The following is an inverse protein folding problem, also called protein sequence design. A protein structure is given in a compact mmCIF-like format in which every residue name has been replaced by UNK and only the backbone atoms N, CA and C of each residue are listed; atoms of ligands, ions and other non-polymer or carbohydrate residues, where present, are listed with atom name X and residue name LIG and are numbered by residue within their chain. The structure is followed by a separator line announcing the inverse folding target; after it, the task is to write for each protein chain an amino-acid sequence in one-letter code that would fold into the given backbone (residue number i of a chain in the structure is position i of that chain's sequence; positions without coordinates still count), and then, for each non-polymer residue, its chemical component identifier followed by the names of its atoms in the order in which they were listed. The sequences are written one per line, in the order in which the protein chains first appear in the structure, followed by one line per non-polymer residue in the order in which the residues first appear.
data_IF_558835341153
#
_entry.id   IF_558835341153
#
_cell.length_a   1.000
_cell.length_b   1.000
_cell.length_c   1.000
_cell.angle_alpha   90.00
_cell.angle_beta   90.00
_cell.angle_gamma   90.00
#
_symmetry.space_group_name_H-M   'P 1'
#
loop_
_entity.id
_entity.type
_entity.pdbx_description
1 polymer ?
#
# COMPACT_ATOMS: atom_id res chain seq x y z
N UNK A 1 9.57 -48.12 27.84
CA UNK A 1 10.78 -47.93 27.79
C UNK A 1 10.32 -47.23 26.46
N UNK A 2 10.53 -46.61 25.74
CA UNK A 2 10.27 -45.86 24.12
C UNK A 2 9.30 -45.98 23.16
N UNK A 3 8.08 -45.24 23.73
CA UNK A 3 7.47 -44.93 22.62
C UNK A 3 7.78 -44.21 21.28
N UNK A 4 7.35 -44.61 20.29
CA UNK A 4 7.92 -43.86 18.91
C UNK A 4 6.64 -42.77 18.47
N UNK A 5 7.32 -41.46 18.51
CA UNK A 5 6.25 -40.34 17.83
C UNK A 5 6.84 -39.96 16.32
N UNK A 6 5.26 -40.46 15.79
CA UNK A 6 5.33 -40.88 13.99
C UNK A 6 5.08 -38.76 13.96
N UNK A 7 5.29 -38.35 13.09
CA UNK A 7 5.19 -37.00 12.57
C UNK A 7 3.81 -36.09 12.26
N UNK A 8 3.40 -35.33 12.57
CA UNK A 8 1.88 -34.77 11.85
C UNK A 8 2.45 -33.46 11.72
N UNK A 9 2.42 -33.33 10.03
CA UNK A 9 2.47 -32.30 9.29
C UNK A 9 1.38 -30.93 9.89
N UNK A 10 1.27 -30.36 10.39
CA UNK A 10 0.10 -29.49 10.80
C UNK A 10 0.15 -28.19 9.36
N UNK A 11 -1.00 -28.66 8.95
CA UNK A 11 -1.83 -27.65 8.25
C UNK A 11 -1.70 -26.08 8.84
N UNK A 12 -1.17 -24.81 7.89
CA UNK A 12 -1.74 -23.26 8.47
C UNK A 12 -2.96 -23.33 7.86
N UNK A 13 -3.94 -23.28 8.77
CA UNK A 13 -5.27 -22.36 8.43
C UNK A 13 -5.15 -20.92 8.61
N UNK A 14 -5.48 -20.44 7.45
CA UNK A 14 -5.86 -18.80 6.88
C UNK A 14 -6.87 -18.63 7.77
N UNK A 15 -6.85 -17.23 8.72
CA UNK A 15 -7.66 -16.82 9.51
C UNK A 15 -8.23 -15.54 8.90
N UNK A 16 -9.07 -15.50 8.60
CA UNK A 16 -10.29 -14.56 8.34
C UNK A 16 -10.43 -13.11 9.35
N UNK A 17 -10.26 -12.51 9.42
CA UNK A 17 -10.80 -11.11 9.89
C UNK A 17 -12.20 -9.94 9.18
N UNK A 18 -13.29 -10.07 9.76
CA UNK A 18 -13.93 -9.16 9.46
C UNK A 18 -14.27 -8.31 10.62
N UNK A 19 -14.21 -7.15 9.73
CA UNK A 19 -14.36 -5.61 10.56
C UNK A 19 -15.33 -5.10 11.09
N UNK A 20 -15.16 -4.15 11.87
CA UNK A 20 -16.27 -3.36 12.76
C UNK A 20 -15.43 -1.35 12.03
N UNK A 21 -16.31 -1.21 11.80
CA UNK A 21 -16.11 0.64 11.83
C UNK A 21 -17.46 1.38 12.81
N UNK A 22 -16.83 2.01 13.70
CA UNK A 22 -17.22 2.95 14.65
C UNK A 22 -16.88 4.36 14.77
N UNK A 23 -17.33 5.20 14.65
CA UNK A 23 -16.77 6.51 14.31
C UNK A 23 -17.56 7.71 15.23
N UNK A 24 -17.21 8.72 15.63
CA UNK A 24 -17.62 10.11 16.17
C UNK A 24 -16.63 11.42 15.89
N UNK A 25 -16.27 12.22 14.91
CA UNK A 25 -17.49 12.90 14.92
C UNK A 25 -16.89 14.42 15.40
N UNK A 26 -16.53 15.70 15.40
CA UNK A 26 -16.20 16.92 15.64
C UNK A 26 -14.87 17.67 15.34
N UNK A 27 -15.75 18.73 14.57
CA UNK A 27 -15.10 19.64 13.35
C UNK A 27 -14.40 20.52 14.50
N UNK A 28 -13.90 21.79 13.68
CA UNK A 28 -13.04 23.09 14.28
C UNK A 28 -11.34 23.29 13.17
N UNK A 29 -11.89 24.38 12.08
CA UNK A 29 -10.83 25.42 11.27
C UNK A 29 -9.85 25.65 12.46
N UNK A 30 -9.19 26.11 11.34
CA UNK A 30 -7.92 27.48 11.68
C UNK A 30 -7.45 28.00 12.68
N UNK A 31 -6.41 28.29 12.55
CA UNK A 31 -5.20 29.25 13.60
C UNK A 31 -3.99 29.47 14.18
N UNK A 32 -2.76 29.23 13.23
CA UNK A 32 -1.74 29.88 13.85
C UNK A 32 -1.68 30.24 15.13
N UNK A 33 -0.09 30.55 15.62
CA UNK A 33 0.45 30.93 16.57
C UNK A 33 -0.28 31.07 18.25
N UNK A 34 -0.33 30.28 19.10
CA UNK A 34 -0.23 30.08 20.42
C UNK A 34 0.52 29.32 20.96
N UNK A 35 1.33 29.75 22.34
CA UNK A 35 2.11 28.70 23.22
C UNK A 35 0.97 27.23 24.19
N UNK A 36 0.94 26.53 23.36
CA UNK A 36 0.65 25.80 24.24
C UNK A 36 1.32 23.74 24.25
N UNK A 37 1.76 23.50 25.54
CA UNK A 37 2.32 22.43 25.50
C UNK A 37 1.81 21.02 24.29
N UNK A 38 2.62 21.26 23.28
CA UNK A 38 2.28 20.03 21.99
C UNK A 38 2.73 18.92 22.74
N UNK A 39 1.76 18.06 23.20
CA UNK A 39 2.37 16.84 23.54
C UNK A 39 2.98 16.37 22.45
N UNK A 40 4.45 15.88 22.81
CA UNK A 40 4.81 15.23 21.30
C UNK A 40 4.27 14.47 20.94
N UNK A 41 4.45 14.76 19.16
CA UNK A 41 3.57 13.79 18.51
C UNK A 41 4.28 12.03 18.42
N UNK A 42 3.46 11.08 18.99
CA UNK A 42 4.17 9.61 19.09
C UNK A 42 3.75 9.31 18.09
N UNK A 43 4.60 8.16 17.68
CA UNK A 43 3.58 6.97 16.94
C UNK A 43 2.90 6.35 17.12
N UNK A 44 2.05 6.15 16.31
CA UNK A 44 0.49 4.69 16.74
C UNK A 44 1.56 3.70 16.25
N UNK A 45 1.62 2.84 17.41
CA UNK A 45 2.46 1.99 16.66
C UNK A 45 1.47 0.33 17.46
N UNK A 46 1.60 -0.53 16.64
CA UNK A 46 0.29 -1.65 16.63
C UNK A 46 0.71 -2.54 18.05
N UNK A 47 1.31 -2.07 18.36
CA UNK A 47 1.65 -2.38 20.34
C UNK A 47 2.02 -1.45 20.77
N UNK A 48 2.82 -1.46 21.75
CA UNK A 48 3.79 -0.85 22.63
C UNK A 48 4.97 -0.37 21.40
N UNK A 49 5.20 1.32 21.23
CA UNK A 49 6.56 1.70 20.80
C UNK A 49 7.50 1.59 21.48
N UNK A 50 8.85 0.94 21.04
CA UNK A 50 9.90 0.82 21.42
C UNK A 50 10.84 2.01 20.95
N UNK A 51 11.71 2.85 21.74
CA UNK A 51 12.51 3.70 21.00
C UNK A 51 13.55 2.79 20.11
N UNK A 52 14.04 3.58 19.34
CA UNK A 52 14.91 3.00 18.00
C UNK A 52 16.45 3.14 18.89
N UNK A 53 16.97 4.04 19.65
CA UNK A 53 17.91 4.50 20.54
C UNK A 53 18.01 3.24 21.72
N UNK A 54 17.17 2.24 21.71
CA UNK A 54 16.99 0.91 23.05
C UNK A 54 17.18 -0.13 21.86
N UNK A 55 17.24 -0.31 20.52
CA UNK A 55 17.38 -1.45 19.85
C UNK A 55 19.11 -1.34 19.20
N UNK A 56 19.41 -2.61 19.10
CA UNK A 56 20.90 -2.71 18.36
C UNK A 56 20.60 -2.50 16.70
N UNK A 57 20.73 -2.10 16.23
CA UNK A 57 21.07 -2.05 14.66
C UNK A 57 20.62 -3.50 14.00
N UNK A 58 21.41 -4.34 14.23
CA UNK A 58 21.37 -5.92 13.68
C UNK A 58 19.56 -6.20 13.47
N UNK A 59 19.10 -5.84 14.67
CA UNK A 59 17.76 -5.96 15.26
C UNK A 59 16.81 -5.14 14.73
N UNK A 60 17.34 -4.08 14.38
CA UNK A 60 16.37 -2.79 13.37
C UNK A 60 15.96 -3.54 11.55
N UNK A 61 14.90 -3.39 11.53
CA UNK A 61 14.29 -3.79 10.16
C UNK A 61 13.72 -2.28 9.34
N UNK A 62 14.14 -1.64 9.00
CA UNK A 62 13.57 -0.44 8.46
C UNK A 62 12.86 -0.71 6.97
N UNK A 63 11.78 -0.02 6.98
CA UNK A 63 11.11 -0.54 5.54
C UNK A 63 10.81 1.39 4.92
N UNK A 64 11.21 1.11 3.78
CA UNK A 64 11.29 2.69 3.13
C UNK A 64 10.58 2.35 1.11
N UNK A 65 9.61 3.47 1.66
CA UNK A 65 8.74 3.51 0.69
C UNK A 65 8.37 4.44 -0.51
N UNK A 66 8.75 4.71 -1.56
CA UNK A 66 8.56 6.06 -2.48
C UNK A 66 7.27 5.60 -3.47
N UNK A 67 6.31 6.35 -3.04
CA UNK A 67 4.93 6.05 -3.71
C UNK A 67 4.48 7.36 -4.43
N UNK A 68 4.55 6.92 -5.99
CA UNK A 68 3.44 8.15 -6.50
C UNK A 68 2.22 7.47 -7.11
N UNK A 69 1.04 7.85 -7.12
CA UNK A 69 -0.47 7.59 -7.20
C UNK A 69 -1.13 8.03 -8.22
N UNK A 70 -0.24 9.14 -9.13
CA UNK A 70 -0.01 10.13 -10.00
C UNK A 70 -1.24 11.30 -10.05
N UNK A 71 -0.88 11.55 -8.68
CA UNK A 71 -1.61 12.94 -7.79
C UNK A 71 -0.66 13.10 -6.76
N UNK A 72 0.04 12.29 -6.19
CA UNK A 72 0.97 12.37 -5.03
C UNK A 72 1.84 11.98 -5.24
N UNK A 73 3.46 12.40 -4.69
CA UNK A 73 4.42 11.58 -4.51
C UNK A 73 4.78 11.60 -3.27
N UNK A 74 4.93 10.68 -2.53
CA UNK A 74 5.10 10.32 -1.03
C UNK A 74 6.38 9.84 -0.74
N UNK A 75 6.85 9.63 0.37
CA UNK A 75 8.15 9.16 1.11
C UNK A 75 7.67 8.65 2.09
N UNK A 76 7.59 7.21 2.94
CA UNK A 76 7.27 6.20 3.42
C UNK A 76 8.11 5.66 4.38
N UNK A 77 8.75 6.01 5.59
CA UNK A 77 9.57 5.67 6.06
C UNK A 77 8.86 4.40 7.52
N UNK A 78 9.52 3.24 7.86
CA UNK A 78 8.96 2.36 9.22
C UNK A 78 9.98 1.59 9.93
N UNK A 79 9.91 1.43 11.01
CA UNK A 79 10.73 0.46 11.52
C UNK A 79 10.31 -0.88 12.84
N UNK A 80 10.77 -2.01 12.39
CA UNK A 80 10.23 -2.74 13.52
C UNK A 80 11.34 -3.61 14.04
N UNK A 81 11.22 -4.85 14.97
CA UNK A 81 12.30 -5.19 15.33
C UNK A 81 11.65 -6.79 15.23
N UNK A 82 12.78 -7.79 15.40
CA UNK A 82 12.81 -9.09 14.94
C UNK A 82 12.50 -10.13 13.49
N UNK A 83 11.39 -10.74 14.15
CA UNK A 83 10.45 -11.10 13.11
C UNK A 83 8.86 -10.90 12.82
N UNK A 84 8.82 -9.50 13.88
CA UNK A 84 7.63 -9.19 13.94
C UNK A 84 7.18 -8.40 12.83
N UNK A 85 6.53 -8.84 11.55
CA UNK A 85 6.07 -8.00 10.24
C UNK A 85 5.23 -6.48 10.93
N UNK A 86 5.25 -6.30 12.07
CA UNK A 86 4.81 -4.90 12.32
C UNK A 86 5.81 -3.90 12.91
N UNK A 87 5.43 -2.75 12.27
CA UNK A 87 6.04 -1.92 12.74
C UNK A 87 5.83 -0.80 14.15
N UNK A 88 6.97 -1.20 14.97
CA UNK A 88 6.82 -0.96 16.51
C UNK A 88 7.87 0.10 17.23
N UNK A 89 8.83 0.10 16.12
CA UNK A 89 10.07 1.00 16.81
C UNK A 89 9.56 3.03 16.44
N UNK A 90 9.63 3.65 17.20
CA UNK A 90 9.62 4.83 17.06
C UNK A 90 11.18 5.55 17.20
N UNK A 91 11.33 6.44 15.70
CA UNK A 91 13.06 7.19 16.16
C UNK A 91 12.95 8.20 17.78
N UNK A 92 13.85 7.32 18.24
CA UNK A 92 14.53 8.34 19.23
C UNK A 92 15.42 9.06 19.82
N UNK A 93 15.60 10.08 20.72
CA UNK A 93 17.12 9.93 21.36
C UNK A 93 17.82 10.93 20.01
N UNK A 94 19.05 10.76 19.29
CA UNK A 94 19.87 10.98 18.60
C UNK A 94 19.72 10.75 17.20
N UNK A 95 18.70 9.18 16.96
CA UNK A 95 18.20 9.08 15.86
C UNK A 95 17.38 9.92 15.07
N UNK A 96 17.92 9.85 13.80
CA UNK A 96 17.12 11.04 12.82
C UNK A 96 16.40 9.96 11.55
N UNK A 97 15.55 10.74 10.75
CA UNK A 97 15.19 9.99 8.77
C UNK A 97 15.27 10.86 8.42
N UNK A 98 15.77 10.83 7.22
CA UNK A 98 15.76 12.35 6.21
C UNK A 98 15.76 11.34 4.70
N UNK A 99 15.29 12.59 4.02
CA UNK A 99 15.10 11.86 2.86
C UNK A 99 16.16 12.98 2.56
N UNK A 100 16.80 12.97 0.97
CA UNK A 100 17.78 13.69 0.00
C UNK A 100 16.80 13.33 -0.97
N UNK A 101 16.83 14.92 -1.40
CA UNK A 101 16.28 15.27 -2.17
C UNK A 101 17.42 16.24 -3.59
N UNK A 102 16.94 17.13 -4.43
CA UNK A 102 17.70 17.64 -5.40
C UNK A 102 17.72 19.25 -4.48
N UNK A 103 17.22 19.70 -3.86
CA UNK A 103 17.41 20.95 -3.10
C UNK A 103 17.98 20.37 -1.90
N UNK A 104 18.29 19.11 -1.15
CA UNK A 104 19.02 19.14 0.13
C UNK A 104 17.97 17.76 0.97
N UNK A 105 18.53 17.87 2.12
CA UNK A 105 17.63 17.37 2.90
C UNK A 105 16.72 17.34 3.52
N UNK A 106 15.06 16.64 3.28
CA UNK A 106 13.84 16.94 4.22
C UNK A 106 14.07 15.94 5.49
N UNK A 107 12.87 16.31 6.18
CA UNK A 107 12.88 15.53 7.55
C UNK A 107 10.97 14.63 6.88
N UNK A 108 11.04 13.78 7.79
CA UNK A 108 9.87 12.97 7.49
C UNK A 108 8.85 13.40 8.98
N UNK A 109 7.88 13.06 9.22
CA UNK A 109 6.95 13.92 9.64
C UNK A 109 6.19 12.55 10.58
N UNK A 110 5.62 12.69 11.67
CA UNK A 110 4.34 11.91 11.85
C UNK A 110 3.22 12.52 11.68
N UNK A 111 2.34 11.28 10.61
CA UNK A 111 0.76 11.84 10.32
C UNK A 111 0.10 12.59 11.79
N UNK A 112 -0.66 13.63 11.79
CA UNK A 112 -1.28 14.15 12.60
C UNK A 112 -2.77 13.88 12.62
N UNK A 113 -3.09 12.91 11.67
CA UNK A 113 -4.88 12.15 11.47
C UNK A 113 -4.07 10.63 10.92
N UNK A 114 -4.98 9.94 11.75
CA UNK A 114 -4.97 8.38 10.88
C UNK A 114 -5.05 7.99 9.53
N UNK A 115 -5.07 9.44 8.58
CA UNK A 115 -6.24 9.45 7.64
C UNK A 115 -5.46 9.73 6.44
N UNK A 116 -4.07 9.43 6.22
CA UNK A 116 -3.12 9.48 4.94
C UNK A 116 -3.31 7.52 4.28
N UNK A 117 -4.05 6.85 5.05
CA UNK A 117 -4.13 5.60 4.45
C UNK A 117 -4.59 5.25 3.81
N UNK A 118 -5.17 6.07 2.51
CA UNK A 118 -5.90 5.46 1.39
C UNK A 118 -4.92 4.97 0.31
N UNK A 119 -3.59 5.60 0.11
CA UNK A 119 -2.11 5.00 -0.68
C UNK A 119 -2.16 3.44 -0.33
N UNK A 120 -1.67 3.81 1.10
CA UNK A 120 -1.09 2.88 1.71
C UNK A 120 -1.91 1.48 1.86
N UNK A 121 -2.92 1.14 2.18
CA UNK A 121 -3.90 0.02 1.99
C UNK A 121 -4.27 -0.78 0.65
N UNK A 122 -3.53 -0.31 -0.30
CA UNK A 122 -4.12 -0.88 -1.78
C UNK A 122 -2.65 -1.75 -2.19
N UNK A 123 -1.40 -1.70 -1.78
CA UNK A 123 -0.24 -2.28 -2.36
C UNK A 123 0.86 -2.66 -1.28
N UNK A 124 0.98 -2.41 0.03
CA UNK A 124 1.93 -3.29 1.26
C UNK A 124 1.21 -3.77 2.15
N UNK A 125 1.45 -5.27 2.84
CA UNK A 125 0.60 -5.61 4.25
C UNK A 125 1.74 -4.44 5.07
N UNK A 126 0.88 -3.48 5.41
CA UNK A 126 1.59 -2.45 6.27
C UNK A 126 0.33 -2.64 7.49
N UNK A 127 0.89 -3.86 8.34
CA UNK A 127 0.16 -3.47 10.25
C UNK A 127 -0.57 -3.17 10.28
N UNK A 128 -1.62 -3.70 10.94
CA UNK A 128 -2.77 -3.61 11.32
C UNK A 128 -2.41 -2.95 12.50
N UNK A 129 -2.76 -1.15 12.73
CA UNK A 129 -1.94 -0.59 13.72
C UNK A 129 -1.10 0.19 14.10
N UNK A 130 -0.67 0.25 12.98
CA UNK A 130 0.98 1.38 12.92
C UNK A 130 0.78 2.63 12.06
N UNK A 131 1.33 3.96 12.11
CA UNK A 131 1.31 5.15 11.25
C UNK A 131 2.60 4.71 10.69
N UNK A 132 3.36 4.60 9.34
CA UNK A 132 4.91 5.13 9.17
C UNK A 132 4.75 6.64 9.46
N UNK A 133 6.45 7.33 9.24
CA UNK A 133 6.53 8.11 9.13
C UNK A 133 6.36 8.99 8.07
N UNK A 134 6.14 9.56 7.46
CA UNK A 134 5.55 10.33 6.26
C UNK A 134 6.64 11.96 5.30
N UNK A 135 6.53 11.56 4.15
CA UNK A 135 7.08 12.97 3.60
C UNK A 135 7.28 13.27 2.66
N UNK A 136 6.10 14.29 1.96
CA UNK A 136 5.45 14.75 1.08
C UNK A 136 6.67 14.88 -0.41
N UNK A 137 7.14 14.40 -1.41
CA UNK A 137 8.41 15.04 -2.05
C UNK A 137 7.36 15.69 -3.84
N UNK A 138 8.00 16.82 -3.92
CA UNK A 138 7.58 17.56 -4.93
C UNK A 138 8.34 16.67 -6.04
N UNK A 139 7.52 16.26 -6.98
CA UNK A 139 8.15 15.55 -8.28
C UNK A 139 8.97 16.35 -9.08
N UNK A 140 9.23 17.24 -9.13
CA UNK A 140 10.46 17.88 -9.91
C UNK A 140 11.28 18.21 -8.89
N UNK A 141 11.27 17.63 -7.93
CA UNK A 141 12.55 17.92 -6.98
C UNK A 141 12.99 16.66 -6.70
N UNK A 142 12.71 15.79 -7.03
CA UNK A 142 13.02 14.12 -6.62
C UNK A 142 14.35 14.09 -7.21
N UNK A 143 15.25 13.32 -6.41
CA UNK A 143 16.53 12.85 -6.82
C UNK A 143 15.82 11.07 -7.35
N UNK A 144 16.74 11.13 -8.45
CA UNK A 144 16.43 9.59 -8.94
C UNK A 144 18.32 8.80 -9.17
N UNK A 145 18.73 7.80 -8.49
CA UNK A 145 17.49 7.28 -7.25
C UNK A 145 17.54 8.39 -5.88
N UNK A 146 16.06 8.08 -5.55
CA UNK A 146 15.87 8.63 -4.23
C UNK A 146 16.46 8.25 -3.36
N UNK A 147 17.34 8.97 -2.11
CA UNK A 147 18.14 8.24 -0.94
C UNK A 147 17.28 8.49 0.31
N UNK A 148 17.16 7.59 1.21
CA UNK A 148 16.75 7.47 2.37
C UNK A 148 17.76 7.59 3.51
N UNK A 149 18.19 8.39 3.89
CA UNK A 149 18.58 8.21 5.51
C UNK A 149 18.57 7.99 6.92
N UNK A 150 19.13 6.67 7.38
CA UNK A 150 18.84 6.71 8.69
C UNK A 150 20.18 7.13 9.74
N UNK A 151 20.50 8.00 10.38
CA UNK A 151 21.58 8.47 11.15
C UNK A 151 21.04 7.92 12.47
N UNK A 152 21.77 7.73 13.01
CA UNK A 152 22.13 7.12 14.50
C UNK A 152 24.46 7.71 14.67
N UNK A 153 23.44 8.42 16.02
CA UNK A 153 24.44 8.89 16.20
C UNK A 153 25.23 9.26 15.65
N UNK A 154 26.27 9.35 14.88
CA UNK A 154 27.35 9.82 13.85
C UNK A 154 27.78 9.08 12.71
N UNK A 155 27.18 7.92 12.38
CA UNK A 155 26.80 7.37 11.10
C UNK A 155 25.95 7.14 10.13
N UNK A 156 25.59 7.64 9.28
CA UNK A 156 24.77 7.98 7.83
C UNK A 156 24.68 6.70 6.99
N UNK A 157 23.24 5.83 7.43
CA UNK A 157 22.38 4.47 7.21
C UNK A 157 22.00 4.98 5.45
N UNK A 158 22.43 4.83 4.56
CA UNK A 158 21.77 5.23 3.44
C UNK A 158 21.03 4.36 2.51
N UNK A 159 19.92 3.97 1.91
CA UNK A 159 19.42 3.02 1.18
C UNK A 159 18.60 3.92 0.35
N UNK A 160 18.86 3.28 -1.33
CA UNK A 160 18.55 4.46 -2.62
C UNK A 160 16.84 3.44 -3.12
N UNK A 161 16.49 3.80 -4.16
CA UNK A 161 15.62 3.26 -4.83
C UNK A 161 14.82 4.36 -5.91
N UNK A 162 14.30 4.15 -6.67
CA UNK A 162 13.84 4.46 -8.54
C UNK A 162 12.80 4.54 -8.45
N UNK A 163 12.02 5.44 -8.77
CA UNK A 163 10.47 4.99 -9.07
C UNK A 163 10.32 4.19 -9.98
N UNK A 164 9.15 3.21 -9.79
CA UNK A 164 8.74 2.29 -11.67
C UNK A 164 8.81 3.18 -12.19
N UNK A 165 8.79 2.62 -13.95
CA UNK A 165 8.80 3.50 -14.75
C UNK A 165 7.47 4.21 -14.89
N UNK A 166 6.88 5.42 -15.73
CA UNK A 166 5.89 5.96 -15.71
C UNK A 166 4.93 5.26 -16.68
N UNK A 167 3.43 5.34 -16.41
CA UNK A 167 2.71 4.52 -17.09
C UNK A 167 1.46 4.73 -16.72
N UNK A 168 0.38 4.79 -17.55
CA UNK A 168 -0.98 4.85 -17.87
C UNK A 168 -1.36 4.14 -17.87
N UNK A 169 -2.84 3.41 -17.69
CA UNK A 169 -3.86 2.24 -17.93
C UNK A 169 -4.53 3.13 -19.25
N UNK A 170 -4.30 2.36 -20.64
CA UNK A 170 -5.50 2.61 -21.72
C UNK A 170 -6.22 2.01 -21.97
N UNK A 171 -6.51 0.84 -21.20
CA UNK A 171 -7.21 -0.05 -21.14
C UNK A 171 -8.13 -0.92 -19.57
N UNK A 172 -8.89 -0.98 -19.18
CA UNK A 172 -10.06 -0.23 -19.76
C UNK A 172 -10.15 1.25 -19.69
N UNK A 173 -10.64 2.02 -20.36
CA UNK A 173 -10.94 3.45 -20.54
C UNK A 173 -11.50 4.05 -19.35
N UNK A 174 -10.85 5.08 -19.05
CA UNK A 174 -11.51 5.73 -17.78
C UNK A 174 -13.26 6.48 -18.30
N UNK A 175 -14.23 6.00 -17.55
CA UNK A 175 -15.38 6.22 -17.44
C UNK A 175 -16.23 5.40 -18.61
N UNK A 176 -15.54 4.32 -19.33
CA UNK A 176 -16.05 3.32 -20.22
C UNK A 176 -17.09 2.47 -19.10
N UNK A 177 -18.10 1.75 -19.97
CA UNK A 177 -18.71 0.75 -19.72
C UNK A 177 -18.54 -0.57 -20.39
N UNK A 178 -18.34 -1.56 -19.87
CA UNK A 178 -17.80 -2.81 -20.48
C UNK A 178 -19.32 -3.81 -19.83
N UNK A 179 -19.26 -4.76 -20.83
CA UNK A 179 -20.81 -5.79 -20.66
C UNK A 179 -20.24 -6.74 -19.39
N UNK A 180 -21.54 -6.19 -18.89
CA UNK A 180 -21.30 -7.40 -17.15
C UNK A 180 -21.13 -8.92 -17.85
N UNK A 181 -21.88 -9.51 -18.53
CA UNK A 181 -21.72 -10.64 -19.42
C UNK A 181 -20.16 -11.33 -19.44
N UNK A 182 -18.98 -10.20 -19.70
CA UNK A 182 -17.77 -10.47 -20.14
C UNK A 182 -16.81 -10.19 -18.96
N UNK A 183 -16.55 -11.33 -18.09
CA UNK A 183 -16.19 -11.35 -16.74
C UNK A 183 -14.69 -11.11 -16.81
N UNK A 184 -13.66 -11.77 -18.44
CA UNK A 184 -12.55 -11.17 -18.59
C UNK A 184 -11.96 -9.84 -19.23
N UNK A 185 -11.50 -9.00 -18.42
CA UNK A 185 -10.99 -8.00 -18.60
C UNK A 185 -9.93 -7.94 -19.70
N UNK A 186 -9.67 -7.09 -20.48
CA UNK A 186 -8.35 -6.87 -20.74
C UNK A 186 -7.85 -5.54 -20.21
N UNK A 187 -6.69 -5.75 -19.73
CA UNK A 187 -5.50 -4.46 -19.07
C UNK A 187 -4.50 -4.30 -20.21
N UNK A 188 -4.08 -3.06 -21.03
CA UNK A 188 -3.79 -2.32 -21.33
C UNK A 188 -2.37 -1.15 -20.68
N UNK A 189 -1.19 -1.13 -20.65
CA UNK A 189 -0.55 -0.14 -19.39
C UNK A 189 0.38 0.01 -20.71
N UNK A 190 1.01 1.62 -20.77
CA UNK A 190 1.51 2.36 -21.71
C UNK A 190 2.95 2.17 -21.58
N UNK A 191 3.56 1.65 -20.68
CA UNK A 191 4.89 0.96 -20.51
C UNK A 191 4.67 -0.33 -19.66
N UNK A 192 4.91 -1.23 -19.25
CA UNK A 192 5.53 -2.37 -18.49
C UNK A 192 7.11 -2.81 -18.83
N UNK A 193 8.28 -2.37 -18.12
CA UNK A 193 9.68 -3.44 -17.75
C UNK A 193 9.14 -4.26 -16.75
N UNK A 194 8.09 -4.31 -16.07
CA UNK A 194 8.16 -5.18 -14.78
C UNK A 194 7.00 -5.63 -14.79
N UNK A 195 6.59 -6.76 -13.97
CA UNK A 195 5.25 -7.77 -13.53
C UNK A 195 4.09 -6.59 -13.07
N UNK A 196 3.07 -6.28 -13.46
CA UNK A 196 2.43 -5.29 -12.32
C UNK A 196 1.40 -6.47 -11.30
N UNK A 197 1.39 -5.75 -10.08
CA UNK A 197 0.46 -5.98 -9.07
C UNK A 197 -0.99 -5.32 -9.70
N UNK A 198 -2.36 -5.81 -9.31
CA UNK A 198 -3.26 -5.09 -9.44
C UNK A 198 -4.54 -5.24 -8.58
N UNK A 199 -5.41 -4.41 -8.17
CA UNK A 199 -6.49 -4.59 -7.22
C UNK A 199 -7.83 -3.75 -8.09
N UNK A 200 -8.97 -4.63 -7.79
CA UNK A 200 -10.63 -4.40 -8.44
C UNK A 200 -11.20 -4.05 -7.25
N UNK A 201 -11.65 -2.77 -7.05
CA UNK A 201 -12.80 -2.42 -6.34
C UNK A 201 -14.51 -2.85 -6.90
N UNK A 202 -15.36 -3.70 -6.50
CA UNK A 202 -16.10 -3.74 -7.28
C UNK A 202 -17.38 -3.55 -6.04
N UNK A 203 -18.14 -2.21 -6.24
CA UNK A 203 -19.49 -1.90 -6.29
C UNK A 203 -21.10 -2.09 -7.04
N UNK A 204 -21.83 -3.04 -6.35
CA UNK A 204 -22.51 -3.28 -7.25
C UNK A 204 -24.13 -3.73 -6.91
N UNK A 205 -25.05 -3.40 -7.50
CA UNK A 205 -26.09 -3.89 -8.10
C UNK A 205 -26.94 -4.62 -8.38
N UNK A 206 -27.95 -5.78 -7.79
CA UNK A 206 -28.56 -6.06 -8.94
C UNK A 206 -29.87 -5.40 -9.29
N UNK A 207 -30.59 -6.48 -9.93
CA UNK A 207 -31.41 -5.84 -11.14
C UNK A 207 -33.10 -5.66 -9.75
N UNK A 208 -32.86 -6.04 -8.13
CA UNK A 208 -33.76 -6.10 -7.65
C UNK A 208 -33.23 -4.79 -6.47
N UNK A 209 -32.61 -4.15 -6.57
CA UNK A 209 -31.65 -2.63 -6.18
C UNK A 209 -30.64 -3.14 -4.63
N UNK A 210 -30.58 -4.79 -4.68
CA UNK A 210 -29.63 -5.01 -3.60
C UNK A 210 -28.56 -5.06 -3.91
N UNK A 211 -27.54 -4.21 -2.96
CA UNK A 211 -25.95 -3.97 -3.07
C UNK A 211 -24.99 -4.80 -2.15
N UNK A 212 -24.13 -4.94 -3.25
CA UNK A 212 -22.99 -5.93 -2.52
C UNK A 212 -21.71 -4.91 -3.04
N UNK A 213 -20.17 -4.78 -1.58
CA UNK A 213 -19.24 -5.04 -2.81
C UNK A 213 -17.89 -5.81 -2.19
N UNK A 214 -16.83 -5.85 -2.95
CA UNK A 214 -15.57 -6.75 -2.96
C UNK A 214 -14.37 -5.68 -3.10
N UNK A 215 -13.20 -6.11 -2.83
CA UNK A 215 -12.17 -6.01 -2.80
C UNK A 215 -11.26 -7.33 -3.42
N UNK A 216 -10.75 -6.85 -4.42
CA UNK A 216 -9.67 -8.53 -5.37
C UNK A 216 -9.01 -8.03 -5.47
N UNK A 217 -7.92 -8.64 -5.61
CA UNK A 217 -6.87 -8.62 -5.87
C UNK A 217 -6.82 -10.26 -7.14
N UNK A 218 -7.25 -9.46 -8.30
CA UNK A 218 -7.44 -10.39 -9.58
C UNK A 218 -6.76 -11.07 -9.95
N UNK A 219 -6.27 -12.00 -10.30
CA UNK A 219 -5.08 -12.76 -10.84
C UNK A 219 -4.71 -12.63 -12.57
N UNK A 220 -3.79 -12.41 -13.14
CA UNK A 220 -3.32 -12.43 -13.99
C UNK A 220 -3.75 -13.53 -14.90
N UNK A 221 -4.62 -13.74 -16.23
CA UNK A 221 -4.95 -14.61 -17.03
C UNK A 221 -4.03 -14.43 -17.98
N UNK A 222 -3.46 -15.84 -18.04
CA UNK A 222 -2.38 -16.20 -18.92
C UNK A 222 -0.97 -15.15 -18.65
N UNK A 223 -0.08 -15.08 -19.55
CA UNK A 223 0.96 -14.40 -19.58
C UNK A 223 0.91 -12.93 -20.23
N UNK A 224 1.28 -12.20 -19.64
CA UNK A 224 1.51 -10.81 -20.23
C UNK A 224 2.59 -10.48 -21.35
N UNK A 225 1.79 -9.99 -22.25
CA UNK A 225 2.05 -9.66 -23.58
C UNK A 225 3.00 -8.49 -23.69
N UNK A 226 4.14 -8.01 -24.13
CA UNK A 226 5.45 -6.47 -24.14
C UNK A 226 4.88 -6.60 -25.48
N UNK A 227 4.46 -5.33 -25.84
CA UNK A 227 4.60 -4.87 -27.55
C UNK A 227 4.98 -3.51 -27.64
N UNK A 228 4.72 -2.99 -28.51
CA UNK A 228 5.48 -1.30 -29.13
C UNK A 228 4.53 -0.68 -28.06
N UNK A 229 3.14 -0.73 -27.62
CA UNK A 229 2.77 0.41 -27.08
C UNK A 229 2.74 0.09 -25.39
N UNK A 230 3.61 -0.91 -25.14
CA UNK A 230 3.27 -0.97 -23.34
C UNK A 230 3.00 -2.41 -23.11
N UNK A 231 2.95 -2.88 -22.13
CA UNK A 231 2.11 -4.30 -21.69
C UNK A 231 0.91 -4.86 -21.71
N UNK A 232 0.55 -5.37 -22.08
CA UNK A 232 -1.07 -6.07 -22.23
C UNK A 232 -0.74 -7.37 -21.55
N UNK A 233 -2.22 -7.95 -20.70
CA UNK A 233 -2.98 -9.19 -20.07
C UNK A 233 -4.47 -8.82 -20.03
N UNK A 234 -4.83 -9.80 -19.35
CA UNK A 234 -6.23 -10.00 -18.94
C UNK A 234 -6.17 -10.05 -17.42
N UNK A 235 -7.22 -9.84 -16.99
CA UNK A 235 -7.94 -10.28 -15.41
C UNK A 235 -9.39 -11.29 -15.54
N UNK A 236 -9.44 -11.87 -14.77
CA UNK A 236 -11.10 -12.49 -14.25
C UNK A 236 -11.73 -12.47 -13.49
N UNK A 237 -12.50 -11.46 -13.26
CA UNK A 237 -13.37 -10.82 -12.12
C UNK A 237 -14.63 -11.71 -12.17
N UNK A 238 -15.04 -13.02 -13.26
CA UNK A 238 -16.15 -14.06 -12.66
C UNK A 238 -16.42 -14.28 -11.07
N UNK A 239 -14.93 -15.15 -10.38
CA UNK A 239 -14.76 -15.15 -9.45
C UNK A 239 -15.05 -14.48 -8.15
N UNK A 240 -15.06 -13.09 -8.61
CA UNK A 240 -14.93 -12.13 -7.39
C UNK A 240 -16.60 -11.38 -7.39
N UNK A 241 -16.99 -11.41 -8.47
CA UNK A 241 -18.75 -11.52 -9.03
C UNK A 241 -19.78 -12.30 -8.50
N UNK A 242 -19.02 -13.71 -8.40
CA UNK A 242 -19.62 -14.60 -7.92
C UNK A 242 -19.38 -14.83 -6.41
N UNK A 243 -18.61 -14.47 -5.97
CA UNK A 243 -18.36 -14.29 -4.22
C UNK A 243 -19.26 -13.32 -3.32
N UNK A 244 -19.83 -12.29 -4.84
CA UNK A 244 -20.59 -10.70 -3.65
C UNK A 244 -21.56 -11.47 -2.89
N UNK A 245 -21.61 -11.32 -1.75
CA UNK A 245 -22.97 -11.05 -0.91
C UNK A 245 -23.82 -9.96 -0.73
N UNK A 246 -24.65 -10.11 -1.46
CA UNK A 246 -25.80 -8.97 -1.35
C UNK A 246 -26.58 -8.70 -0.42
N UNK A 247 -26.92 -7.23 0.17
CA UNK A 247 -27.74 -7.31 0.84
C UNK A 247 -29.68 -7.78 0.56
N UNK A 248 -29.85 -8.56 1.72
CA UNK A 248 -30.97 -9.31 1.75
C UNK A 248 -32.19 -8.43 2.16
N UNK A 249 -32.61 -7.38 1.89
CA UNK A 249 -33.67 -6.34 1.67
C UNK A 249 -34.47 -7.08 0.72
N UNK A 250 -33.81 -7.65 -0.37
CA UNK A 250 -35.15 -8.21 -1.30
C UNK A 250 -34.21 -9.88 -1.87
N UNK A 251 -35.38 -10.27 -2.51
CA UNK A 251 -34.72 -11.61 -3.30
C UNK A 251 -33.80 -11.57 -4.33
N UNK A 252 -32.21 -12.24 -3.69
CA UNK A 252 -31.35 -11.69 -4.99
C UNK A 252 -31.73 -11.91 -6.45
N UNK A 253 -31.33 -11.17 -6.92
CA UNK A 253 -31.52 -10.80 -8.86
C UNK A 253 -30.29 -11.08 -9.19
N UNK A 254 -30.23 -11.11 -10.49
CA UNK A 254 -29.04 -11.28 -11.22
C UNK A 254 -28.46 -9.88 -11.65
N UNK A 255 -26.79 -9.82 -11.34
CA UNK A 255 -26.53 -8.50 -11.43
C UNK A 255 -26.61 -7.33 -12.28
N UNK A 256 -27.34 -5.92 -12.54
CA UNK A 256 -27.42 -5.25 -12.73
C UNK A 256 -26.63 -4.20 -13.23
N UNK A 257 -25.50 -3.96 -12.11
CA UNK A 257 -24.57 -3.09 -12.95
C UNK A 257 -23.43 -3.29 -11.36
N UNK A 258 -22.01 -2.98 -11.83
CA UNK A 258 -21.10 -2.85 -10.78
C UNK A 258 -20.13 -1.45 -11.27
N UNK A 259 -20.23 -0.62 -10.59
CA UNK A 259 -18.91 0.40 -10.35
C UNK A 259 -17.91 -0.28 -10.27
N UNK A 260 -16.81 -0.31 -11.15
CA UNK A 260 -15.59 -0.84 -11.09
C UNK A 260 -14.45 -0.30 -10.83
N UNK A 261 -13.61 -0.38 -10.16
CA UNK A 261 -12.43 0.40 -9.75
C UNK A 261 -10.97 -0.10 -9.95
N UNK A 262 -10.64 0.01 -11.16
CA UNK A 262 -9.16 -0.99 -11.05
C UNK A 262 -7.93 -0.47 -10.54
N UNK A 263 -7.00 -0.90 -9.89
CA UNK A 263 -6.00 0.08 -9.23
C UNK A 263 -4.50 -1.20 -9.97
N UNK A 264 -3.67 -0.31 -10.79
CA UNK A 264 -2.71 -1.09 -10.75
C UNK A 264 -1.76 -0.71 -10.89
N UNK A 265 -0.47 -1.25 -10.34
CA UNK A 265 1.10 -0.75 -9.62
C UNK A 265 2.01 -1.84 -10.06
N UNK A 266 3.07 -0.74 -10.49
CA UNK A 266 4.37 -1.36 -11.27
C UNK A 266 5.54 -0.99 -9.68
N UNK A 267 6.18 -1.98 -8.93
CA UNK A 267 7.38 -1.74 -7.72
C UNK A 267 8.78 -1.87 -8.35
N UNK A 268 9.39 -1.51 -8.12
CA UNK A 268 10.68 -1.46 -8.18
C UNK A 268 11.51 -1.56 -6.64
N UNK A 269 12.44 -2.79 -6.77
CA UNK A 269 13.67 -2.90 -5.31
C UNK A 269 14.08 -2.09 -5.46
N UNK A 270 15.29 -1.43 -3.89
CA UNK A 270 15.79 0.00 -3.97
C UNK A 270 17.13 -1.36 -3.77
N UNK A 271 17.67 -0.38 -3.35
CA UNK A 271 19.24 -0.75 -2.44
C UNK A 271 19.15 -0.11 -1.15
N UNK A 272 19.14 -1.25 0.09
CA UNK A 272 19.67 -1.30 1.40
C UNK A 272 21.02 -0.71 1.76
N UNK A 273 20.52 0.05 2.66
CA UNK A 273 22.14 0.24 3.38
C UNK A 273 23.09 -1.35 4.02
N UNK A 274 24.45 -1.28 3.54
CA UNK A 274 24.83 -2.36 4.42
C UNK A 274 25.04 -2.81 5.89
N UNK A 275 24.92 -1.64 6.50
CA UNK A 275 24.54 -1.96 7.98
C UNK A 275 22.97 -2.54 8.35
N UNK A 276 21.84 -1.78 7.67
CA UNK A 276 20.31 -2.40 7.49
C UNK A 276 19.79 -3.62 7.27
N UNK A 277 20.54 -4.41 6.65
CA UNK A 277 20.99 -5.95 6.52
C UNK A 277 19.31 -6.55 6.46
N UNK A 278 18.26 -6.38 7.18
CA UNK A 278 16.82 -6.98 7.43
C UNK A 278 15.67 -5.64 6.40
N UNK A 279 16.28 -4.55 6.06
CA UNK A 279 15.42 -3.76 5.90
C UNK A 279 14.99 -4.13 3.68
N UNK A 280 13.75 -3.56 3.90
CA UNK A 280 13.03 -3.70 2.59
C UNK A 280 13.37 -2.02 2.26
N UNK A 281 12.95 -2.04 0.62
CA UNK A 281 13.21 -0.69 0.13
C UNK A 281 12.28 -1.18 -1.31
N UNK A 282 11.10 0.00 -1.23
CA UNK A 282 10.26 0.09 -2.48
C UNK A 282 10.03 0.76 -3.36
N UNK A 283 10.26 1.28 -4.29
CA UNK A 283 9.45 2.81 -5.33
C UNK A 283 8.56 1.72 -5.92
N UNK A 284 6.99 2.51 -5.72
CA UNK A 284 6.01 2.18 -6.12
C UNK A 284 5.27 3.24 -7.14
N UNK A 285 4.91 2.62 -8.49
CA UNK A 285 3.98 4.02 -9.21
C UNK A 285 2.50 3.12 -8.83
N UNK A 286 1.72 3.60 -8.91
CA UNK A 286 -0.17 3.20 -9.03
C UNK A 286 -0.94 4.04 -9.51
N UNK A 287 -1.52 3.58 -10.54
CA UNK A 287 -2.76 4.09 -11.68
C UNK A 287 -3.60 3.98 -11.45
N UNK A 288 -4.99 4.20 -11.07
CA UNK A 288 -6.42 3.77 -10.94
C UNK A 288 -7.25 4.15 -12.36
N UNK A 289 -8.03 2.99 -12.79
CA UNK A 289 -9.59 3.75 -13.18
C UNK A 289 -10.55 3.00 -13.05
N UNK A 290 -11.19 4.23 -13.29
CA UNK A 290 -12.83 3.81 -13.13
C UNK A 290 -13.63 3.61 -14.40
N UNK A 291 -14.14 2.34 -14.23
CA UNK A 291 -15.70 2.12 -15.26
C UNK A 291 -16.75 1.35 -14.66
N UNK A 292 -17.85 1.05 -15.87
CA UNK A 292 -18.49 0.46 -15.26
C UNK A 292 -18.91 -0.90 -15.88
N UNK A 293 -19.72 -2.14 -15.61
CA UNK A 293 -19.62 -3.14 -15.28
C UNK A 293 -21.72 -3.74 -15.91
N UNK A 294 -22.02 -3.08 -17.25
CA UNK A 294 -23.66 -3.60 -17.38
C UNK A 294 -23.57 -4.49 -18.12
#
# INVERSE_FOLDING_TARGET
MNAGMRWCRGTAVAVLVIGLLGGCGGGGSSGILGGGTSTPQHLTCAKACIPSDSVSLDQLRASYMLIDDGQHLQALASFGTGNDPRSNVEISGTDQIQLVTVQGTQPFQIPSTSAATAIVQAITVVVAGASPYESDVNATQAANPVQFQFIRSSTTYTSTVSLAPVFAISAPTAGSTLPIGNTVISIALSSAAITPTQSVALNCTDVNGNTASTNVNAAIQGTPTLGNGGMSYSIDLGPALNSLQFTTTYPRGAIASCAASLTVMLQTSGQTATGLTQAQIVGQRSRTVAFTMR
#
